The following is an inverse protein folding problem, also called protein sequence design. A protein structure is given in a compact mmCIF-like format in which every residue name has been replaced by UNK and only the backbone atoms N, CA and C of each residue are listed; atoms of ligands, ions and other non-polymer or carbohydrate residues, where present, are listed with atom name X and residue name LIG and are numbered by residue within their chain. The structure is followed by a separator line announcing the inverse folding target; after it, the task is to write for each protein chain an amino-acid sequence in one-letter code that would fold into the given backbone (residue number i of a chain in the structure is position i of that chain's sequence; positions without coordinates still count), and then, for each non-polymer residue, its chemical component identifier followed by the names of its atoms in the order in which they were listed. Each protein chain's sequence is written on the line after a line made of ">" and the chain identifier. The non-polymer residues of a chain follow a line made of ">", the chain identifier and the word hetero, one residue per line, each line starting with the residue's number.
data_IF_894253195374
#
_entry.id   IF_894253195374
#
_cell.length_a   1.000
_cell.length_b   1.000
_cell.length_c   1.000
_cell.angle_alpha   90.00
_cell.angle_beta   90.00
_cell.angle_gamma   90.00
#
_symmetry.space_group_name_H-M   'P 1'
#
loop_
_entity.id
_entity.type
_entity.pdbx_description
1 polymer ?
#
# COMPACT_ATOMS: atom_id res chain seq x y z
N UNK A 1 9.19 13.29 -17.72
CA UNK A 1 9.68 11.86 -18.57
C UNK A 1 8.80 10.81 -18.01
N UNK A 2 7.33 10.23 -18.22
CA UNK A 2 6.57 9.38 -18.30
C UNK A 2 6.96 8.02 -18.11
N UNK A 3 7.52 7.19 -17.19
CA UNK A 3 7.95 6.46 -16.42
C UNK A 3 6.43 5.56 -16.24
N UNK A 4 5.46 5.29 -16.72
CA UNK A 4 4.11 4.64 -16.26
C UNK A 4 4.81 3.13 -16.32
N UNK A 5 4.87 2.31 -15.53
CA UNK A 5 4.89 0.76 -15.74
C UNK A 5 5.12 0.32 -17.10
N UNK A 6 5.77 0.04 -17.60
CA UNK A 6 5.65 0.07 -19.29
C UNK A 6 4.82 -1.65 -19.45
N UNK A 7 3.63 -0.92 -20.43
CA UNK A 7 2.82 -1.65 -21.00
C UNK A 7 1.67 -1.72 -19.75
N UNK A 8 1.53 -1.00 -19.28
CA UNK A 8 -0.26 -0.65 -19.30
C UNK A 8 -0.33 0.89 -19.19
N UNK A 9 -1.90 0.63 -19.76
CA UNK A 9 -2.46 2.22 -20.27
C UNK A 9 -3.15 2.90 -18.64
N UNK A 10 -2.56 3.93 -18.20
CA UNK A 10 -2.79 4.62 -17.41
C UNK A 10 -3.63 5.79 -17.66
N UNK A 11 -4.67 5.77 -16.49
CA UNK A 11 -5.91 7.13 -16.50
C UNK A 11 -5.58 7.63 -14.77
N UNK A 12 -5.84 8.71 -14.67
CA UNK A 12 -5.90 9.06 -13.31
C UNK A 12 -7.71 10.06 -12.98
N UNK A 13 -8.37 9.45 -12.19
CA UNK A 13 -9.39 10.50 -11.67
C UNK A 13 -9.59 11.20 -10.25
N UNK A 14 -10.01 11.87 -9.86
CA UNK A 14 -10.41 12.94 -8.71
C UNK A 14 -11.69 12.63 -8.19
N UNK A 15 -12.14 11.50 -8.61
CA UNK A 15 -13.41 10.83 -8.28
C UNK A 15 -13.44 9.62 -8.28
N UNK A 16 -13.38 8.37 -7.51
CA UNK A 16 -13.89 7.28 -7.11
C UNK A 16 -14.80 7.32 -6.37
N UNK A 17 -14.87 5.46 -6.00
CA UNK A 17 -16.10 4.90 -5.54
C UNK A 17 -15.82 4.85 -3.87
N UNK A 18 -14.74 4.61 -3.90
CA UNK A 18 -13.47 4.38 -2.21
C UNK A 18 -13.63 5.26 -2.00
N UNK A 19 -14.53 6.89 -2.56
CA UNK A 19 -13.77 8.38 -1.79
C UNK A 19 -12.57 8.50 -1.65
N UNK A 20 -11.37 8.24 -1.83
CA UNK A 20 -10.40 8.08 -2.38
C UNK A 20 -10.22 9.86 -3.10
N UNK A 21 -9.39 10.54 -2.87
CA UNK A 21 -8.59 11.59 -2.61
C UNK A 21 -8.32 11.60 -4.28
N UNK A 22 -7.40 10.59 -5.04
CA UNK A 22 -7.06 10.35 -6.18
C UNK A 22 -7.23 8.79 -6.75
N UNK A 23 -7.46 8.71 -7.82
CA UNK A 23 -6.89 6.79 -8.48
C UNK A 23 -6.28 7.09 -9.50
N UNK A 24 -5.06 6.37 -9.56
CA UNK A 24 -4.57 5.79 -10.81
C UNK A 24 -4.77 4.40 -10.95
N UNK A 25 -5.22 4.27 -12.54
CA UNK A 25 -6.11 3.00 -12.95
C UNK A 25 -5.00 2.51 -14.08
N UNK A 26 -3.99 1.32 -14.16
CA UNK A 26 -3.24 0.77 -15.20
C UNK A 26 -4.15 -0.21 -15.41
N UNK A 27 -4.69 -0.68 -16.94
CA UNK A 27 -5.39 -1.98 -17.23
C UNK A 27 -4.18 -2.20 -18.64
N UNK A 28 -4.21 -3.40 -18.46
CA UNK A 28 -3.92 -4.24 -19.72
C UNK A 28 -4.26 -5.73 -20.12
N UNK A 29 -5.07 -5.40 -21.06
CA UNK A 29 -5.10 -6.59 -22.29
C UNK A 29 -6.41 -7.12 -21.79
N UNK A 30 -6.99 -6.52 -21.07
CA UNK A 30 -8.79 -6.56 -20.70
C UNK A 30 -8.72 -6.83 -19.16
N UNK A 31 -7.76 -8.18 -18.93
CA UNK A 31 -8.05 -9.03 -17.99
C UNK A 31 -6.94 -8.53 -16.49
N UNK A 32 -6.09 -7.73 -16.33
CA UNK A 32 -5.00 -6.88 -15.79
C UNK A 32 -5.16 -5.43 -15.22
N UNK A 33 -5.50 -5.41 -14.03
CA UNK A 33 -5.62 -3.88 -13.67
C UNK A 33 -5.00 -3.80 -12.34
N UNK A 34 -4.48 -2.91 -12.29
CA UNK A 34 -3.68 -1.90 -11.03
C UNK A 34 -4.37 -0.72 -10.59
N UNK A 35 -4.71 -0.84 -9.55
CA UNK A 35 -5.21 0.31 -9.01
C UNK A 35 -4.58 1.05 -7.63
N UNK A 36 -4.34 2.10 -7.76
CA UNK A 36 -3.54 2.95 -6.60
C UNK A 36 -4.35 3.95 -6.13
N UNK A 37 -4.80 4.18 -4.91
CA UNK A 37 -5.75 5.02 -4.45
C UNK A 37 -5.25 5.67 -3.34
N UNK A 38 -5.26 7.46 -3.35
CA UNK A 38 -4.86 8.08 -2.35
C UNK A 38 -6.12 8.43 -1.30
N UNK A 39 -5.61 7.93 0.39
CA UNK A 39 -6.94 8.41 1.27
C UNK A 39 -7.86 7.47 0.83
N UNK A 40 -8.26 6.34 0.37
CA UNK A 40 -9.81 5.66 0.73
C UNK A 40 -9.93 5.53 2.10
N UNK A 41 -11.54 5.70 1.75
CA UNK A 41 -11.84 4.95 3.40
C UNK A 41 -12.85 3.78 3.57
N UNK A 42 -11.88 3.29 4.79
CA UNK A 42 -12.75 2.26 5.31
C UNK A 42 -13.52 2.48 6.13
N UNK A 43 -14.85 2.12 5.91
CA UNK A 43 -16.25 2.76 6.48
C UNK A 43 -16.17 1.50 7.99
N UNK A 44 -16.39 1.94 9.07
CA UNK A 44 -16.40 1.21 9.91
C UNK A 44 -17.53 -0.63 9.88
N UNK A 45 -17.29 -1.48 10.63
CA UNK A 45 -17.93 -2.43 10.67
C UNK A 45 -18.70 -2.75 10.03
N UNK A 46 -19.68 -1.62 11.06
CA UNK A 46 -21.26 -1.19 10.87
C UNK A 46 -21.86 -0.77 9.97
N UNK A 47 -20.86 -0.37 8.84
CA UNK A 47 -21.35 0.91 7.93
C UNK A 47 -21.55 0.04 6.37
N UNK A 48 -21.21 -1.16 6.28
CA UNK A 48 -21.04 -1.60 5.03
C UNK A 48 -20.35 -1.51 4.05
N UNK A 49 -19.35 -2.23 3.56
CA UNK A 49 -18.30 -1.92 2.27
C UNK A 49 -18.43 -0.98 1.44
N UNK A 50 -17.67 -0.04 1.13
CA UNK A 50 -17.37 1.04 0.00
C UNK A 50 -16.23 0.57 -1.07
N UNK A 51 -16.88 0.57 -2.25
CA UNK A 51 -16.26 0.06 -3.38
C UNK A 51 -15.49 -1.68 -2.31
N UNK A 52 -15.97 -2.22 -2.19
CA UNK A 52 -15.55 -3.55 -1.28
C UNK A 52 -14.54 -3.23 0.05
N UNK A 53 -14.38 -2.34 0.53
CA UNK A 53 -13.06 -1.36 1.32
C UNK A 53 -13.97 -1.51 2.39
N UNK A 54 -13.62 -2.09 3.90
CA UNK A 54 -14.33 -1.94 5.26
C UNK A 54 -13.14 -2.35 6.10
N UNK A 55 -13.12 -1.30 7.24
CA UNK A 55 -12.49 -2.04 8.51
C UNK A 55 -13.61 -2.82 9.79
N UNK A 56 -12.88 -3.73 10.22
CA UNK A 56 -13.42 -4.57 11.00
C UNK A 56 -14.01 -4.11 11.81
N UNK A 57 -13.49 -2.74 12.36
CA UNK A 57 -13.64 -2.30 13.49
C UNK A 57 -13.84 -0.68 13.12
N UNK A 58 -13.34 0.58 13.70
CA UNK A 58 -13.49 1.46 13.59
C UNK A 58 -12.82 1.90 12.26
N UNK A 59 -13.70 3.49 11.60
CA UNK A 59 -13.24 3.80 10.07
C UNK A 59 -11.64 4.15 10.37
N UNK A 60 -11.38 4.10 9.21
CA UNK A 60 -9.60 4.27 8.94
C UNK A 60 -9.52 4.59 7.64
N UNK A 61 -8.60 5.01 7.53
CA UNK A 61 -8.09 6.06 5.97
C UNK A 61 -6.59 6.14 5.97
N UNK A 62 -6.09 4.64 5.27
CA UNK A 62 -4.90 4.21 5.14
C UNK A 62 -4.37 5.64 4.20
N UNK A 63 -3.01 5.99 3.90
CA UNK A 63 -2.18 7.07 2.55
C UNK A 63 -3.05 6.21 1.27
N UNK A 64 -1.87 5.18 1.14
CA UNK A 64 -1.96 4.76 -0.39
C UNK A 64 -2.79 3.32 -0.49
N UNK A 65 -3.75 2.38 -0.87
CA UNK A 65 -3.67 1.08 -1.40
C UNK A 65 -3.47 0.88 -2.77
N UNK A 66 -2.75 -0.13 -2.63
CA UNK A 66 -2.44 -0.65 -4.06
C UNK A 66 -3.69 -1.48 -4.36
N UNK A 67 -4.06 -1.95 -5.40
CA UNK A 67 -5.41 -3.21 -5.72
C UNK A 67 -4.51 -3.78 -7.43
N UNK A 68 -4.69 -5.19 -7.06
CA UNK A 68 -4.10 -5.53 -8.33
C UNK A 68 -4.63 -6.91 -8.62
N UNK A 69 -5.45 -7.10 -9.80
CA UNK A 69 -6.24 -8.19 -10.67
C UNK A 69 -5.59 -8.94 -11.64
N UNK A 70 -4.12 -9.22 -11.27
CA UNK A 70 -3.55 -9.39 -12.16
C UNK A 70 -3.50 -11.47 -12.57
N UNK A 71 -4.02 -11.94 -11.27
CA UNK A 71 -3.79 -13.39 -11.28
C UNK A 71 -5.31 -13.90 -10.70
N UNK A 72 -5.47 -14.49 -10.36
CA UNK A 72 -6.98 -15.60 -10.47
C UNK A 72 -7.01 -14.70 -8.96
N UNK A 73 -6.57 -15.02 -8.29
CA UNK A 73 -6.83 -14.58 -6.55
C UNK A 73 -6.37 -12.47 -6.65
N UNK A 74 -7.13 -11.80 -6.34
CA UNK A 74 -6.52 -10.46 -6.52
C UNK A 74 -5.70 -9.91 -5.22
N UNK A 75 -4.57 -9.33 -5.11
CA UNK A 75 -4.17 -9.22 -4.10
C UNK A 75 -3.95 -7.41 -3.94
N UNK A 76 -3.86 -6.89 -2.63
CA UNK A 76 -3.94 -5.58 -2.16
C UNK A 76 -2.89 -5.36 -1.33
N UNK A 77 -2.55 -4.35 -1.29
CA UNK A 77 -1.43 -3.64 -0.25
C UNK A 77 -1.68 -2.24 0.09
N UNK A 78 -1.40 -1.89 1.59
CA UNK A 78 -1.33 -0.52 2.21
C UNK A 78 -0.08 0.02 2.18
N UNK A 79 -0.03 0.95 1.77
CA UNK A 79 1.43 1.75 1.89
C UNK A 79 1.11 3.33 2.53
N UNK A 80 1.62 3.59 4.35
CA UNK A 80 1.56 4.59 5.21
C UNK A 80 2.30 5.47 5.01
N UNK A 81 1.86 6.50 4.84
CA UNK A 81 3.46 7.42 4.46
C UNK A 81 3.93 7.98 5.75
N UNK A 82 5.52 8.28 5.95
CA UNK A 82 5.77 8.67 7.92
C UNK A 82 6.78 9.62 7.70
N UNK A 83 6.35 10.66 7.86
CA UNK A 83 7.47 11.70 7.77
C UNK A 83 9.13 11.61 8.25
N UNK A 84 8.26 11.12 10.41
CA UNK A 84 9.46 11.39 11.52
C UNK A 84 9.91 9.74 10.94
N UNK A 85 11.63 9.57 11.03
CA UNK A 85 12.43 8.62 10.78
C UNK A 85 12.83 8.66 12.17
N UNK A 86 12.94 8.59 13.19
CA UNK A 86 13.49 8.26 14.63
C UNK A 86 12.91 6.98 15.14
N UNK A 87 13.86 6.39 15.81
CA UNK A 87 13.34 4.80 16.20
C UNK A 87 11.47 4.95 16.58
N UNK A 88 11.66 5.88 17.81
CA UNK A 88 10.63 6.08 18.81
C UNK A 88 9.56 6.08 17.69
N UNK A 89 9.29 6.78 17.01
CA UNK A 89 8.45 7.35 16.46
C UNK A 89 8.29 6.34 15.10
N UNK A 90 9.44 5.77 14.07
CA UNK A 90 9.13 4.18 13.17
C UNK A 90 8.39 3.01 14.49
N UNK A 91 8.46 2.84 15.74
CA UNK A 91 8.09 2.06 16.46
C UNK A 91 6.77 1.91 16.77
N UNK A 92 6.39 3.41 17.10
CA UNK A 92 4.76 3.83 17.07
C UNK A 92 4.04 3.80 16.24
N UNK A 93 4.54 4.07 15.07
CA UNK A 93 3.86 4.10 13.38
C UNK A 93 3.64 2.51 13.17
N UNK A 94 4.49 1.71 13.83
CA UNK A 94 4.02 0.40 13.38
C UNK A 94 2.75 -0.21 13.84
N UNK A 95 2.42 0.14 14.77
CA UNK A 95 0.91 0.27 14.75
C UNK A 95 -0.34 0.29 13.86
N UNK A 96 0.08 1.38 13.29
CA UNK A 96 -0.82 1.94 11.71
C UNK A 96 -0.86 0.56 10.95
N UNK A 97 0.63 0.19 10.78
CA UNK A 97 0.76 -0.65 9.91
C UNK A 97 0.48 -2.08 10.02
N UNK A 98 0.22 -2.35 11.91
CA UNK A 98 -0.55 -3.71 12.37
C UNK A 98 -2.14 -3.68 11.91
N UNK A 99 -2.58 -2.39 12.66
CA UNK A 99 -4.01 -2.34 12.01
C UNK A 99 -4.25 -2.36 10.95
N UNK A 100 -3.56 -1.78 10.10
CA UNK A 100 -4.48 -1.72 8.48
C UNK A 100 -4.19 -3.20 8.20
N UNK A 101 -3.43 -3.75 8.06
CA UNK A 101 -2.71 -5.43 7.96
C UNK A 101 -4.28 -6.29 8.64
N UNK A 102 -4.14 -6.05 9.42
CA UNK A 102 -5.69 -7.00 10.25
C UNK A 102 -6.76 -6.42 10.10
N UNK A 103 -7.09 -5.29 10.33
CA UNK A 103 -8.15 -4.71 10.24
C UNK A 103 -9.35 -4.16 8.87
N UNK A 104 -8.17 -4.05 8.00
CA UNK A 104 -8.86 -3.26 6.80
C UNK A 104 -9.26 -4.60 5.69
N UNK A 105 -10.35 -4.73 5.10
CA UNK A 105 -10.88 -5.56 4.29
C UNK A 105 -11.16 -5.05 2.89
N UNK A 106 -10.61 -5.86 1.97
CA UNK A 106 -11.02 -5.51 0.67
C UNK A 106 -11.75 -6.35 -0.21
N UNK A 107 -13.35 -7.07 -0.62
CA UNK A 107 -13.82 -7.61 -0.49
C UNK A 107 -13.96 -9.20 0.61
N UNK A 108 -13.71 -8.93 1.47
CA UNK A 108 -14.00 -9.89 2.92
C UNK A 108 -12.32 -10.06 3.41
N UNK A 109 -11.10 -9.62 2.30
CA UNK A 109 -10.13 -10.22 2.73
C UNK A 109 -9.13 -8.91 3.22
N UNK A 110 -8.17 -9.38 3.88
CA UNK A 110 -6.68 -8.74 4.58
C UNK A 110 -6.03 -8.28 3.14
N UNK A 111 -5.59 -7.49 3.93
CA UNK A 111 -3.99 -7.18 2.83
C UNK A 111 -2.80 -7.72 2.92
N UNK A 112 -2.49 -7.92 1.62
CA UNK A 112 -1.18 -8.93 1.22
C UNK A 112 -0.49 -8.63 2.22
N UNK A 113 -0.03 -7.29 2.29
CA UNK A 113 1.07 -6.57 3.26
C UNK A 113 0.93 -5.57 3.45
N UNK A 114 1.07 -4.64 4.86
CA UNK A 114 0.98 -3.05 5.09
C UNK A 114 2.71 -2.31 5.72
N UNK A 115 3.17 -1.78 4.92
CA UNK A 115 4.25 -1.46 5.16
C UNK A 115 4.31 0.42 5.34
N UNK A 116 4.80 0.65 6.50
CA UNK A 116 5.58 2.00 6.55
C UNK A 116 6.31 2.56 5.28
N UNK A 117 5.56 3.52 4.69
CA UNK A 117 6.53 4.41 3.72
C UNK A 117 7.96 5.52 4.49
N UNK A 118 8.85 5.31 4.65
CA UNK A 118 9.75 6.49 5.14
C UNK A 118 10.44 6.85 4.25
N UNK A 119 11.03 8.64 4.61
CA UNK A 119 11.81 9.28 3.92
C UNK A 119 13.17 8.59 4.27
N UNK A 120 13.54 8.23 5.00
CA UNK A 120 14.88 7.22 5.41
C UNK A 120 15.11 6.18 6.35
N UNK A 121 15.54 5.51 6.52
CA UNK A 121 16.00 4.68 7.33
C UNK A 121 15.49 5.25 9.05
N UNK A 122 14.97 4.30 9.91
CA UNK A 122 14.37 4.76 10.43
C UNK A 122 14.94 4.34 11.97
N UNK A 123 16.23 3.80 12.14
CA UNK A 123 17.09 3.92 13.46
C UNK A 123 15.77 2.55 13.98
N UNK A 124 15.58 1.44 13.18
CA UNK A 124 14.51 0.65 13.31
C UNK A 124 14.80 -0.68 11.91
N UNK A 125 16.87 -0.99 11.65
CA UNK A 125 16.88 -1.46 10.61
C UNK A 125 16.45 -3.05 10.52
N UNK A 126 16.03 -3.50 11.23
CA UNK A 126 15.09 -4.90 11.05
C UNK A 126 14.08 -5.05 10.56
N UNK A 127 13.04 -3.66 11.04
CA UNK A 127 11.91 -3.66 10.66
C UNK A 127 11.63 -3.51 8.68
N UNK A 128 12.95 -3.26 8.07
CA UNK A 128 13.19 -2.87 7.14
C UNK A 128 13.52 -4.08 6.21
N UNK A 129 13.76 -5.56 7.18
CA UNK A 129 14.46 -6.23 5.84
C UNK A 129 13.79 -7.26 5.32
N UNK A 130 14.16 -7.59 4.38
CA UNK A 130 12.93 -8.69 3.21
C UNK A 130 12.35 -9.39 4.00
N UNK A 131 12.77 -10.56 5.21
CA UNK A 131 12.93 -11.85 5.41
C UNK A 131 11.22 -11.24 6.77
N UNK A 132 11.74 -9.80 7.55
CA UNK A 132 11.13 -9.63 8.35
C UNK A 132 9.39 -9.39 7.95
N UNK A 133 9.80 -8.85 6.49
CA UNK A 133 8.31 -8.25 6.16
C UNK A 133 7.70 -9.21 5.63
N UNK A 134 8.33 -10.38 4.55
CA UNK A 134 7.81 -11.47 4.34
C UNK A 134 6.98 -12.56 5.20
N UNK A 135 7.86 -12.42 6.74
CA UNK A 135 7.52 -13.06 7.59
C UNK A 135 6.08 -12.47 8.23
N UNK A 136 6.00 -11.10 8.91
CA UNK A 136 4.84 -10.67 9.28
C UNK A 136 4.43 -10.06 8.45
N UNK A 137 3.83 -9.75 7.13
CA UNK A 137 3.50 -9.00 6.96
C UNK A 137 3.19 -7.06 6.65
N UNK A 138 4.24 -6.97 7.10
CA UNK A 138 3.98 -5.81 8.13
C UNK A 138 5.50 -4.73 7.75
N UNK A 139 6.28 -4.17 7.64
CA UNK A 139 7.40 -3.62 7.71
C UNK A 139 7.67 -2.13 7.29
N UNK A 140 8.94 -1.71 6.95
CA UNK A 140 9.40 -0.40 6.76
C UNK A 140 9.92 -0.22 5.88
N UNK A 141 9.52 0.93 4.96
CA UNK A 141 10.55 0.51 3.14
C UNK A 141 10.73 2.11 3.38
N UNK A 142 12.36 2.13 3.33
CA UNK A 142 13.09 3.21 3.34
C UNK A 142 12.75 4.08 1.79
N UNK A 143 12.75 5.16 1.51
CA UNK A 143 12.44 5.62 -0.04
C UNK A 143 13.86 6.07 -0.15
N UNK A 144 14.96 6.63 1.05
CA UNK A 144 16.36 6.59 0.43
C UNK A 144 16.22 8.76 0.29
N UNK A 145 17.28 9.17 1.07
CA UNK A 145 17.21 10.96 0.95
C UNK A 145 17.56 11.61 -0.10
N UNK A 146 18.82 10.89 -1.05
CA UNK A 146 18.74 11.84 -2.81
C UNK A 146 19.05 11.09 -3.86
N UNK A 147 19.32 10.04 -3.52
CA UNK A 147 20.02 9.30 -4.57
C UNK A 147 19.66 7.57 -4.30
N UNK A 148 18.34 7.34 -5.02
CA UNK A 148 18.09 5.90 -5.45
C UNK A 148 16.83 5.52 -6.12
N UNK A 149 15.82 5.74 -6.76
CA UNK A 149 14.81 5.89 -7.15
C UNK A 149 14.42 4.47 -7.46
N UNK A 150 15.73 3.77 -8.26
CA UNK A 150 15.99 2.63 -8.54
C UNK A 150 16.24 1.54 -7.54
N UNK A 151 16.50 1.84 -6.17
CA UNK A 151 16.41 0.72 -4.74
C UNK A 151 15.43 0.84 -4.23
N UNK A 152 14.43 2.31 -4.29
CA UNK A 152 13.16 2.34 -3.99
C UNK A 152 12.00 1.37 -5.04
N UNK A 153 12.18 1.82 -6.01
CA UNK A 153 11.75 1.04 -6.89
C UNK A 153 11.55 -0.84 -6.34
N UNK A 154 12.60 -0.67 -7.00
CA UNK A 154 13.55 -2.08 -6.37
C UNK A 154 12.31 -3.10 -5.03
N UNK A 155 12.95 -2.64 -4.48
CA UNK A 155 12.62 -2.50 -2.62
C UNK A 155 10.84 -2.87 -3.03
N UNK A 156 10.25 -1.53 -3.59
CA UNK A 156 8.28 -1.86 -3.38
C UNK A 156 8.02 -3.30 -5.12
N UNK A 157 8.77 -3.40 -5.51
CA UNK A 157 8.53 -4.62 -6.45
C UNK A 157 8.43 -5.38 -5.38
N UNK A 158 9.48 -5.99 -4.74
CA UNK A 158 9.86 -7.04 -4.35
C UNK A 158 8.76 -7.04 -3.10
N UNK A 159 8.13 -6.04 -2.74
CA UNK A 159 7.10 -5.94 -1.30
C UNK A 159 6.07 -6.48 -2.47
N UNK A 160 5.71 -6.12 -2.79
CA UNK A 160 4.50 -6.18 -3.72
C UNK A 160 4.30 -7.43 -5.06
N UNK A 161 5.34 -7.84 -4.43
CA UNK A 161 5.80 -9.01 -5.97
C UNK A 161 5.47 -8.65 -7.47
N UNK A 162 5.99 -7.17 -7.90
CA UNK A 162 6.08 -7.73 -9.11
C UNK A 162 7.03 -8.22 -9.81
N UNK A 163 7.13 -8.63 -10.50
CA UNK A 163 8.29 -9.07 -12.02
C UNK A 163 8.28 -7.45 -12.37
N UNK A 164 9.68 -7.20 -12.83
CA UNK A 164 10.37 -6.47 -13.33
C UNK A 164 10.84 -6.60 -15.35
#
# INVERSE_FOLDING_TARGET
>A
MQKNVPGYDWSVSRKHNSNATAAFTGSKDGNRSIELLLQPKFPAGDQGPNAGFQSISGMREPDIVLTRTDSEVPKWYVLDAKYRTGRSNVLEAMASAHIYRDALRWNGRSSETSVLLVPRAGGAPWLEQPDFIGRNRVGVCALGADSDSQHAIASLTAILGFEL
#
